data_IF_990042833800
#
_entry.id   IF_990042833800
#
_cell.length_a   1.000
_cell.length_b   1.000
_cell.length_c   1.000
_cell.angle_alpha   90.00
_cell.angle_beta   90.00
_cell.angle_gamma   90.00
#
_symmetry.space_group_name_H-M   'P 1'
#
loop_
_entity.id
_entity.type
_entity.pdbx_description
1 polymer ?
#
# COMPACT_ATOMS: atom_id res chain seq x y z
N UNK A 1 5.26 10.77 7.76
CA UNK A 1 6.63 11.35 7.60
C UNK A 1 7.85 10.42 7.51
N UNK A 2 8.55 10.48 6.20
CA UNK A 2 9.35 9.88 5.38
C UNK A 2 10.96 9.91 6.89
N UNK A 3 10.80 8.39 7.18
CA UNK A 3 11.96 7.82 7.71
C UNK A 3 13.43 8.10 7.18
N UNK A 4 14.27 8.84 7.66
CA UNK A 4 15.55 8.71 6.80
C UNK A 4 16.76 7.74 6.35
N UNK A 5 16.40 6.64 7.07
CA UNK A 5 16.79 5.16 7.20
C UNK A 5 16.81 4.36 6.05
N UNK A 6 15.42 4.55 5.25
CA UNK A 6 14.78 3.89 3.97
C UNK A 6 15.54 3.52 2.96
N UNK A 7 16.71 4.22 2.76
CA UNK A 7 17.02 4.02 1.02
C UNK A 7 18.35 3.28 1.02
N UNK A 8 19.11 3.14 2.00
CA UNK A 8 20.25 2.68 1.79
C UNK A 8 20.60 1.00 1.79
N UNK A 9 19.35 0.16 2.12
CA UNK A 9 19.54 -1.20 2.86
C UNK A 9 19.58 -1.89 0.96
N UNK A 10 17.74 -1.10 0.54
CA UNK A 10 17.64 -2.13 -0.67
C UNK A 10 17.95 -1.60 -2.01
N UNK A 11 18.42 -0.89 -2.03
CA UNK A 11 19.19 -0.34 -3.34
C UNK A 11 20.68 -1.73 -3.77
N UNK A 12 20.44 -2.03 -2.32
CA UNK A 12 22.16 -3.07 -2.85
C UNK A 12 21.58 -4.96 -2.90
N UNK A 13 20.28 -4.48 -2.74
CA UNK A 13 19.85 -5.98 -2.53
C UNK A 13 19.16 -6.40 -4.52
N UNK A 14 18.90 -5.82 -4.63
CA UNK A 14 18.09 -5.94 -6.57
C UNK A 14 19.12 -6.61 -6.76
N UNK A 15 20.67 -5.83 -7.27
CA UNK A 15 21.57 -6.28 -7.98
C UNK A 15 22.52 -7.69 -7.39
N UNK A 16 21.99 -8.35 -6.48
CA UNK A 16 22.09 -9.54 -5.60
C UNK A 16 21.19 -10.69 -5.79
N UNK A 17 20.08 -10.41 -6.70
CA UNK A 17 19.01 -11.45 -7.20
C UNK A 17 17.79 -11.38 -6.23
N UNK A 18 17.72 -10.28 -4.99
CA UNK A 18 17.00 -10.31 -4.02
C UNK A 18 15.96 -9.49 -4.44
N UNK A 19 14.75 -9.84 -5.56
CA UNK A 19 14.28 -8.64 -5.97
C UNK A 19 12.89 -8.79 -5.08
N UNK A 20 12.63 -9.64 -4.49
CA UNK A 20 11.37 -9.70 -3.86
C UNK A 20 11.92 -9.07 -2.40
N UNK A 21 12.94 -9.17 -2.05
CA UNK A 21 12.97 -8.21 -0.67
C UNK A 21 13.51 -6.60 -0.69
N UNK A 22 13.40 -6.67 -2.13
CA UNK A 22 12.87 -4.77 -2.48
C UNK A 22 11.95 -4.18 -2.41
N UNK A 23 10.70 -5.20 -2.72
CA UNK A 23 9.39 -4.80 -2.37
C UNK A 23 8.70 -4.70 -1.06
N UNK A 24 9.65 -5.12 0.16
CA UNK A 24 9.25 -5.40 1.36
C UNK A 24 9.20 -3.85 1.83
N UNK A 25 7.96 -3.41 2.46
CA UNK A 25 8.02 -2.22 3.22
C UNK A 25 6.94 -2.65 4.79
N UNK A 26 7.47 -2.40 5.99
CA UNK A 26 7.04 -2.42 6.70
C UNK A 26 6.65 -0.78 7.31
N UNK A 27 6.03 -0.44 6.68
CA UNK A 27 4.94 1.01 6.83
C UNK A 27 5.59 1.52 8.19
N UNK A 28 6.81 1.67 8.67
CA UNK A 28 7.07 2.16 10.23
C UNK A 28 7.54 0.71 11.33
N UNK A 29 6.98 -0.36 10.88
CA UNK A 29 6.22 -1.22 12.09
C UNK A 29 7.56 -1.93 13.36
N UNK A 30 8.61 -1.92 11.93
CA UNK A 30 9.99 -2.42 12.18
C UNK A 30 10.51 -1.70 13.56
N UNK A 31 10.62 -0.24 13.23
CA UNK A 31 11.03 0.83 14.20
C UNK A 31 10.07 1.31 15.08
N UNK A 32 8.74 0.94 15.06
CA UNK A 32 8.19 0.72 16.27
C UNK A 32 8.46 -0.68 17.46
N UNK A 33 8.06 -1.69 16.62
CA UNK A 33 8.64 -2.75 17.73
C UNK A 33 9.97 -2.88 18.15
N UNK A 34 10.90 -2.14 17.42
CA UNK A 34 12.25 -2.25 18.35
C UNK A 34 12.81 -0.98 19.44
N UNK A 35 12.09 0.00 18.90
CA UNK A 35 12.30 0.88 19.77
C UNK A 35 10.98 1.86 20.71
N UNK A 36 10.32 1.56 20.38
CA UNK A 36 8.88 1.42 21.22
C UNK A 36 8.83 0.64 22.27
N UNK A 37 7.97 -0.95 21.39
CA UNK A 37 7.60 -1.97 22.12
C UNK A 37 9.11 -2.24 23.23
N UNK A 38 10.15 -2.64 22.86
CA UNK A 38 11.12 -3.03 23.22
C UNK A 38 12.62 -2.12 23.39
N UNK A 39 12.25 -1.00 23.71
CA UNK A 39 13.16 0.24 23.96
C UNK A 39 14.24 0.18 23.83
N UNK A 40 14.70 0.00 22.25
CA UNK A 40 15.81 -0.19 21.47
C UNK A 40 16.26 -1.21 21.70
N UNK A 41 16.01 -2.62 22.68
CA UNK A 41 16.66 -4.05 22.64
C UNK A 41 16.94 -5.00 21.79
N UNK A 42 17.70 -5.29 21.54
CA UNK A 42 17.69 -6.51 20.11
C UNK A 42 17.85 -7.76 20.69
N UNK A 43 16.66 -8.39 19.95
CA UNK A 43 16.94 -10.15 20.15
C UNK A 43 17.99 -10.86 20.22
N UNK A 44 19.17 -10.25 19.51
CA UNK A 44 20.16 -10.70 19.21
C UNK A 44 21.22 -9.97 20.68
N UNK A 45 20.97 -9.20 21.63
CA UNK A 45 21.16 -9.17 22.76
C UNK A 45 20.41 -9.64 23.84
N UNK A 46 19.27 -10.30 23.41
CA UNK A 46 18.45 -10.84 24.46
C UNK A 46 18.04 -11.80 23.72
N UNK A 47 18.16 -13.07 23.42
CA UNK A 47 17.22 -14.33 22.24
C UNK A 47 16.09 -14.78 22.58
N UNK A 48 15.58 -14.33 24.43
CA UNK A 48 14.81 -15.02 24.65
C UNK A 48 13.55 -14.19 24.54
N UNK A 49 13.58 -12.80 24.25
CA UNK A 49 12.58 -11.87 23.64
C UNK A 49 12.09 -12.00 22.10
N UNK A 50 12.94 -12.71 21.08
CA UNK A 50 12.54 -13.42 19.89
C UNK A 50 11.20 -13.35 19.25
N UNK A 51 10.32 -14.75 20.39
CA UNK A 51 9.22 -15.02 19.72
C UNK A 51 8.16 -13.95 19.47
N UNK A 52 8.30 -13.42 20.62
CA UNK A 52 7.79 -11.89 21.12
C UNK A 52 7.25 -10.66 20.21
N UNK A 53 8.89 -10.35 19.76
CA UNK A 53 9.15 -9.66 18.80
C UNK A 53 8.42 -9.35 17.41
N UNK A 54 9.08 -10.81 17.31
CA UNK A 54 8.82 -11.17 15.58
C UNK A 54 6.72 -11.23 15.32
N UNK A 55 6.20 -12.23 16.95
CA UNK A 55 4.64 -11.84 16.84
C UNK A 55 4.13 -10.85 16.99
N UNK A 56 4.81 -9.46 17.84
CA UNK A 56 4.47 -8.07 17.73
C UNK A 56 4.76 -7.46 16.82
N UNK A 57 6.06 -7.72 15.59
CA UNK A 57 6.45 -7.17 14.48
C UNK A 57 4.85 -7.68 13.59
N UNK A 58 4.70 -9.33 13.12
CA UNK A 58 4.24 -9.44 12.48
C UNK A 58 2.28 -8.77 12.54
N UNK A 59 1.94 -8.02 13.92
CA UNK A 59 0.67 -7.61 14.44
C UNK A 59 0.85 -6.24 13.63
N UNK A 60 1.95 -5.37 14.70
CA UNK A 60 2.01 -4.33 14.22
C UNK A 60 2.28 -3.75 12.97
N UNK A 61 2.96 -4.72 11.56
CA UNK A 61 3.17 -4.38 10.10
C UNK A 61 2.01 -4.38 9.72
N UNK A 62 0.82 -5.35 10.24
CA UNK A 62 -1.00 -5.20 9.53
C UNK A 62 -1.68 -3.81 10.06
N UNK A 63 -1.49 -3.18 11.23
CA UNK A 63 -1.73 -2.15 12.17
C UNK A 63 -1.62 -0.42 11.11
N UNK A 64 0.13 -0.73 10.86
CA UNK A 64 0.46 0.36 10.44
C UNK A 64 0.09 0.75 9.01
N UNK A 65 0.15 -0.71 8.30
CA UNK A 65 -0.20 -0.72 6.59
C UNK A 65 -1.70 -0.07 6.88
N UNK A 66 -2.87 -0.35 7.86
CA UNK A 66 -4.06 -0.04 7.83
C UNK A 66 -3.90 1.48 7.76
N UNK A 67 -3.35 1.91 8.97
CA UNK A 67 -3.26 3.59 9.46
C UNK A 67 -2.67 4.11 8.27
N UNK A 68 -1.73 3.87 6.81
CA UNK A 68 -1.34 4.16 5.62
C UNK A 68 -2.63 4.17 5.14
N UNK A 69 -3.74 3.31 4.60
CA UNK A 69 -4.93 3.08 3.84
C UNK A 69 -5.76 3.97 4.53
N UNK A 70 -6.18 4.50 5.78
CA UNK A 70 -6.81 5.26 6.47
C UNK A 70 -6.68 6.80 6.16
N UNK A 71 -5.03 6.90 6.29
CA UNK A 71 -4.81 8.02 6.25
C UNK A 71 -5.20 8.52 4.64
N UNK A 72 -4.99 8.20 3.82
CA UNK A 72 -5.14 8.38 2.48
C UNK A 72 -6.65 8.60 2.19
N UNK A 73 -7.25 7.66 2.85
CA UNK A 73 -9.09 7.44 2.64
C UNK A 73 -9.44 8.93 3.66
N UNK A 74 -9.16 9.43 4.73
CA UNK A 74 -8.81 11.30 4.89
C UNK A 74 -8.66 12.11 4.37
N UNK A 75 -7.42 11.89 3.63
CA UNK A 75 -7.47 13.15 2.85
C UNK A 75 -8.25 12.68 1.35
N UNK A 76 -8.70 11.76 0.94
CA UNK A 76 -9.53 11.61 -0.38
C UNK A 76 -10.93 11.80 0.12
N UNK A 77 -11.54 11.87 0.96
CA UNK A 77 -12.95 12.62 1.66
C UNK A 77 -13.34 13.77 2.05
N UNK A 78 -14.02 13.62 0.80
CA UNK A 78 -14.46 15.19 0.32
C UNK A 78 -15.90 15.39 0.13
N UNK A 79 -16.34 14.20 0.75
CA UNK A 79 -18.55 14.69 0.82
C UNK A 79 -18.65 14.62 3.11
N UNK A 80 -19.03 15.97 3.10
CA UNK A 80 -19.35 16.45 4.34
C UNK A 80 -19.66 14.71 5.28
N UNK A 81 -19.03 14.43 6.45
CA UNK A 81 -18.86 13.56 6.87
C UNK A 81 -18.26 11.98 6.57
N UNK A 82 -17.38 12.28 5.43
CA UNK A 82 -17.00 10.94 4.67
C UNK A 82 -15.90 10.37 5.63
N UNK A 83 -14.87 11.34 5.76
CA UNK A 83 -13.41 11.34 7.17
C UNK A 83 -14.03 10.96 8.41
N UNK A 84 -15.10 10.51 8.49
CA UNK A 84 -15.54 10.70 10.18
C UNK A 84 -15.12 9.42 10.64
N UNK A 85 -15.34 8.34 9.65
CA UNK A 85 -15.71 6.63 10.07
C UNK A 85 -13.90 6.13 9.86
N UNK A 86 -13.34 6.54 8.67
CA UNK A 86 -11.71 6.38 8.78
C UNK A 86 -10.68 7.28 9.49
N UNK A 87 -11.21 8.35 10.14
CA UNK A 87 -11.06 8.69 11.18
C UNK A 87 -10.60 8.37 12.19
N UNK A 88 -12.13 7.60 12.96
CA UNK A 88 -12.44 6.76 14.14
C UNK A 88 -11.54 5.54 14.08
N UNK A 89 -11.30 4.41 12.97
CA UNK A 89 -10.87 3.81 13.03
C UNK A 89 -9.40 4.30 12.86
N UNK A 90 -8.94 5.13 12.18
CA UNK A 90 -7.12 5.20 12.78
C UNK A 90 -7.07 5.43 14.00
N UNK A 91 -7.83 6.56 14.77
CA UNK A 91 -7.28 6.38 16.36
C UNK A 91 -7.97 5.32 16.80
N UNK A 92 -8.80 3.95 16.85
CA UNK A 92 -9.08 2.96 17.38
C UNK A 92 -7.56 2.37 17.41
N UNK A 93 -7.01 2.23 16.09
CA UNK A 93 -5.96 1.18 15.85
C UNK A 93 -4.85 1.58 16.08
N UNK A 94 -4.71 3.44 16.38
CA UNK A 94 -3.79 4.23 17.17
C UNK A 94 -3.58 4.01 18.75
N UNK A 95 -4.53 4.19 19.50
CA UNK A 95 -4.70 3.21 20.38
C UNK A 95 -4.45 1.99 21.25
N UNK A 96 -3.98 1.20 19.62
CA UNK A 96 -4.05 -0.14 20.36
C UNK A 96 -2.06 -0.24 19.81
N UNK A 97 -1.59 0.31 18.91
CA UNK A 97 0.35 1.08 19.13
C UNK A 97 0.50 1.80 20.34
N UNK A 98 -0.31 2.88 20.95
CA UNK A 98 -0.31 3.40 22.28
C UNK A 98 -0.19 2.54 23.59
N UNK A 99 -0.74 1.46 23.42
CA UNK A 99 -0.31 0.80 24.53
C UNK A 99 0.71 -0.16 24.64
N UNK A 100 0.36 -1.34 25.13
CA UNK A 100 1.72 -2.35 25.94
C UNK A 100 2.00 -3.27 25.23
N UNK A 101 3.01 -4.20 24.80
CA UNK A 101 3.01 -5.63 24.06
C UNK A 101 1.65 -6.40 23.58
N UNK A 102 0.94 -6.43 25.21
CA UNK A 102 0.40 -7.41 25.40
C UNK A 102 -1.18 -7.05 24.59
N UNK A 103 -1.42 -5.49 24.84
CA UNK A 103 -2.45 -4.92 23.97
C UNK A 103 -2.04 -5.12 21.86
N UNK A 104 -1.34 -5.02 21.79
CA UNK A 104 -0.27 -4.78 20.64
C UNK A 104 -0.79 -6.56 19.75
N UNK A 105 -0.31 -7.86 20.84
CA UNK A 105 -0.27 -8.64 20.54
C UNK A 105 -1.36 -9.53 20.62
N UNK A 106 -2.39 -9.07 21.65
CA UNK A 106 -4.12 -9.08 21.47
C UNK A 106 -5.21 -8.91 20.75
N UNK A 107 -4.75 -8.16 19.65
CA UNK A 107 -5.90 -7.46 19.04
C UNK A 107 -6.31 -8.24 18.04
N UNK A 108 -7.60 -8.36 17.35
CA UNK A 108 -8.18 -9.01 16.60
C UNK A 108 -7.87 -8.03 15.66
N UNK A 109 -7.32 -8.54 14.66
CA UNK A 109 -6.44 -7.81 13.41
C UNK A 109 -7.57 -8.65 12.46
N UNK A 110 -8.33 -9.28 12.79
CA UNK A 110 -9.20 -10.02 11.61
C UNK A 110 -10.18 -8.89 11.56
N UNK A 111 -10.99 -8.72 12.69
CA UNK A 111 -11.97 -7.78 12.99
C UNK A 111 -11.73 -6.22 12.20
N UNK A 112 -10.55 -5.91 12.37
CA UNK A 112 -9.85 -4.39 12.38
C UNK A 112 -10.21 -4.68 10.72
N UNK A 113 -9.43 -5.42 10.08
CA UNK A 113 -8.81 -5.52 8.39
C UNK A 113 -10.29 -5.43 7.79
N UNK A 114 -11.79 -6.17 8.52
CA UNK A 114 -12.54 -6.36 7.93
C UNK A 114 -13.28 -5.18 7.84
N UNK A 115 -13.47 -4.18 9.26
CA UNK A 115 -13.79 -2.80 9.37
C UNK A 115 -13.02 -2.01 8.16
N UNK A 116 -12.07 -1.74 8.36
CA UNK A 116 -11.02 -0.76 7.79
C UNK A 116 -11.20 -1.13 6.26
N UNK A 117 -11.31 -2.57 5.33
CA UNK A 117 -11.64 -2.90 4.35
C UNK A 117 -13.11 -2.32 4.08
N UNK A 118 -14.41 -2.24 4.81
CA UNK A 118 -15.42 -1.65 4.40
C UNK A 118 -15.32 -0.02 4.04
N UNK A 119 -14.67 0.64 4.91
CA UNK A 119 -14.47 2.17 4.72
C UNK A 119 -13.59 2.79 3.85
N UNK A 120 -12.27 1.93 3.29
CA UNK A 120 -12.10 2.18 2.18
C UNK A 120 -12.67 1.70 0.98
N UNK A 121 -13.32 0.91 0.91
CA UNK A 121 -14.46 0.64 -0.03
C UNK A 121 -15.51 2.41 -0.65
N UNK A 122 -15.86 2.27 0.73
CA UNK A 122 -17.39 3.20 0.73
C UNK A 122 -16.50 4.39 -0.23
N UNK A 123 -15.09 5.01 0.51
CA UNK A 123 -14.43 6.07 0.01
C UNK A 123 -14.20 6.19 -1.21
N UNK A 124 -13.45 4.78 -1.31
CA UNK A 124 -13.14 4.69 -3.21
C UNK A 124 -14.27 4.27 -4.26
N UNK A 125 -15.51 4.24 -3.69
CA UNK A 125 -16.92 4.44 -4.48
C UNK A 125 -16.98 5.83 -4.80
N UNK A 126 -16.58 6.89 -3.38
CA UNK A 126 -16.99 7.91 -3.41
C UNK A 126 -16.02 9.13 -4.68
N UNK A 127 -15.11 8.61 -3.70
CA UNK A 127 -14.18 9.51 -4.99
C UNK A 127 -13.84 8.63 -6.13
N UNK A 128 -14.11 7.47 -6.61
CA UNK A 128 -14.16 7.68 -8.18
C UNK A 128 -15.83 7.92 -9.00
N UNK A 129 -16.66 7.99 -7.80
CA UNK A 129 -17.95 8.71 -8.52
C UNK A 129 -17.57 9.85 -8.93
N UNK A 130 -16.55 10.60 -8.56
CA UNK A 130 -16.09 11.95 -9.40
C UNK A 130 -15.30 11.56 -10.76
N UNK A 131 -14.83 10.35 -11.08
CA UNK A 131 -14.37 10.61 -12.55
C UNK A 131 -15.40 10.22 -13.66
N UNK A 132 -15.10 10.52 -14.91
CA UNK A 132 -15.61 10.48 -16.09
C UNK A 132 -16.68 8.78 -16.25
N UNK A 133 -15.52 8.06 -15.87
CA UNK A 133 -16.21 6.36 -15.82
C UNK A 133 -16.00 5.50 -14.56
N UNK A 134 -16.49 6.20 -14.11
CA UNK A 134 -16.87 5.19 -12.25
C UNK A 134 -18.55 5.25 -12.33
N UNK A 135 -18.46 4.00 -13.64
CA UNK A 135 -20.15 3.38 -12.84
C UNK A 135 -20.61 1.79 -14.06
N UNK A 136 -19.22 1.69 -15.29
CA UNK A 136 -19.76 1.00 -15.62
C UNK A 136 -18.59 0.11 -16.06
N UNK A 137 -18.44 -1.29 -15.51
CA UNK A 137 -17.50 -2.74 -15.77
C UNK A 137 -17.55 -2.40 -17.15
N UNK A 138 -16.40 -2.20 -17.87
CA UNK A 138 -15.95 -2.49 -19.18
C UNK A 138 -15.21 -3.76 -19.56
N UNK A 139 -15.95 -5.17 -19.81
CA UNK A 139 -15.74 -5.99 -19.45
C UNK A 139 -15.14 -6.65 -18.63
N UNK A 140 -13.97 -7.15 -18.97
CA UNK A 140 -12.93 -7.97 -17.44
C UNK A 140 -12.32 -7.12 -16.65
N UNK A 141 -12.10 -5.69 -16.96
CA UNK A 141 -11.40 -4.85 -15.46
C UNK A 141 -12.66 -4.66 -14.19
N UNK A 142 -12.19 -5.31 -13.29
CA UNK A 142 -12.87 -5.61 -12.12
C UNK A 142 -12.55 -6.37 -10.88
N UNK A 143 -12.84 -5.98 -9.64
CA UNK A 143 -11.96 -6.45 -8.19
C UNK A 143 -11.63 -7.79 -8.76
N UNK A 144 -10.43 -7.86 -8.46
CA UNK A 144 -9.84 -9.81 -8.66
C UNK A 144 -10.07 -10.41 -9.89
N UNK A 145 -10.17 -8.99 -11.19
CA UNK A 145 -9.79 -9.58 -12.44
C UNK A 145 -8.37 -10.34 -12.26
N UNK A 146 -8.00 -11.09 -13.07
CA UNK A 146 -7.07 -12.06 -14.01
C UNK A 146 -6.94 -11.09 -14.66
N UNK A 147 -5.71 -10.17 -14.48
CA UNK A 147 -4.56 -9.46 -15.75
C UNK A 147 -3.79 -9.69 -16.37
N UNK A 148 -3.08 -10.91 -15.66
CA UNK A 148 -2.07 -11.41 -15.95
C UNK A 148 -1.42 -11.10 -17.48
N UNK A 149 -0.31 -10.63 -17.72
CA UNK A 149 0.39 -9.98 -18.97
C UNK A 149 -1.02 -9.37 -19.88
N UNK A 150 -1.76 -9.35 -19.68
CA UNK A 150 -2.49 -8.54 -20.54
C UNK A 150 -2.25 -7.04 -21.06
N UNK A 151 -2.51 -6.51 -22.68
CA UNK A 151 -2.13 -5.21 -22.61
C UNK A 151 -3.46 -4.81 -22.28
N UNK A 152 -2.94 -3.44 -21.42
CA UNK A 152 -4.44 -2.56 -21.11
C UNK A 152 -3.63 -1.12 -21.68
N UNK A 153 -3.36 -1.09 -22.50
CA UNK A 153 -2.39 0.51 -22.86
C UNK A 153 -3.62 1.17 -23.26
N UNK A 154 -4.29 2.13 -22.73
CA UNK A 154 -5.35 3.32 -23.14
C UNK A 154 -6.71 1.88 -22.77
N UNK A 155 -6.93 0.90 -22.01
CA UNK A 155 -7.85 -0.04 -22.04
C UNK A 155 -8.33 0.84 -20.44
N UNK A 156 -7.10 0.75 -19.37
CA UNK A 156 -8.09 0.79 -18.39
C UNK A 156 -8.22 2.78 -18.30
N UNK A 157 -9.25 2.37 -17.64
CA UNK A 157 -10.22 3.91 -17.65
C UNK A 157 -9.81 4.58 -16.06
N UNK A 158 -10.25 6.00 -16.26
CA UNK A 158 -10.16 6.77 -14.82
C UNK A 158 -10.94 6.05 -14.06
N UNK A 159 -10.88 6.07 -12.38
CA UNK A 159 -11.65 5.67 -11.82
C UNK A 159 -12.41 4.37 -12.26
N UNK A 160 -11.43 3.38 -12.54
CA UNK A 160 -11.62 1.81 -12.75
C UNK A 160 -11.31 1.10 -11.72
N UNK A 161 -12.32 0.12 -10.94
CA UNK A 161 -11.85 -0.69 -10.08
C UNK A 161 -11.24 -1.91 -10.52
N UNK A 162 -10.19 -1.95 -9.66
CA UNK A 162 -8.84 -2.97 -10.02
C UNK A 162 -8.63 -3.46 -8.74
N UNK A 163 -9.06 -2.80 -7.16
CA UNK A 163 -9.16 -3.67 -5.93
C UNK A 163 -8.62 -5.25 -6.21
N UNK A 164 -7.54 -5.97 -5.71
CA UNK A 164 -7.59 -7.26 -5.63
C UNK A 164 -7.00 -7.83 -7.21
N UNK A 165 -7.06 -7.13 -8.00
CA UNK A 165 -6.53 -7.55 -9.19
C UNK A 165 -5.19 -7.87 -9.77
N UNK A 166 -5.21 -9.30 -10.29
CA UNK A 166 -3.82 -9.43 -11.05
C UNK A 166 -3.41 -8.93 -11.82
N UNK A 167 -2.52 -8.00 -11.64
CA UNK A 167 -1.72 -7.12 -12.50
C UNK A 167 -0.02 -7.77 -13.19
N UNK A 168 -0.10 -8.46 -12.57
CA UNK A 168 1.51 -9.52 -13.24
C UNK A 168 1.87 -9.03 -14.48
N UNK A 169 3.12 -8.65 -14.64
CA UNK A 169 3.22 -8.25 -15.89
C UNK A 169 2.21 -7.70 -17.06
N UNK A 170 1.12 -7.10 -16.85
CA UNK A 170 0.02 -6.33 -17.62
C UNK A 170 0.98 -5.33 -18.34
N UNK A 171 0.65 -4.98 -19.44
CA UNK A 171 1.30 -3.64 -19.89
C UNK A 171 0.25 -2.28 -19.70
N UNK A 172 0.80 -1.25 -19.17
CA UNK A 172 -0.17 -0.23 -18.60
C UNK A 172 0.61 0.98 -18.88
N UNK A 173 1.53 1.23 -19.81
CA UNK A 173 2.37 2.03 -20.19
C UNK A 173 1.45 2.70 -20.83
N UNK A 174 2.00 4.53 -20.70
CA UNK A 174 1.32 6.04 -21.30
C UNK A 174 -0.55 5.76 -20.73
N UNK A 175 -0.65 4.71 -20.05
CA UNK A 175 -2.10 4.95 -19.17
C UNK A 175 -2.55 6.20 -18.00
N UNK A 176 -3.59 6.59 -18.29
CA UNK A 176 -4.66 7.61 -17.52
C UNK A 176 -4.83 6.52 -16.13
N UNK A 177 -3.60 6.52 -14.86
CA UNK A 177 -4.71 5.85 -14.09
C UNK A 177 -5.29 6.41 -12.58
N UNK A 178 -5.22 7.75 -13.17
CA UNK A 178 -5.97 8.81 -11.91
C UNK A 178 -7.62 7.81 -11.71
N UNK A 179 -7.32 7.78 -10.30
CA UNK A 179 -8.90 7.27 -9.31
C UNK A 179 -8.79 6.00 -9.98
N UNK A 180 -8.15 5.24 -10.43
CA UNK A 180 -8.24 3.74 -10.36
C UNK A 180 -7.77 3.61 -8.69
N UNK A 181 -8.58 2.52 -8.29
CA UNK A 181 -8.43 1.82 -7.15
C UNK A 181 -7.45 0.50 -7.60
N UNK A 182 -6.42 0.84 -6.53
CA UNK A 182 -5.59 -0.02 -6.50
C UNK A 182 -5.18 -1.18 -5.17
N UNK A 183 -6.03 -1.15 -4.59
CA UNK A 183 -6.12 -1.65 -3.21
C UNK A 183 -5.97 -3.25 -3.39
N UNK A 184 -4.36 -3.95 -2.53
CA UNK A 184 -4.08 -4.92 -3.06
C UNK A 184 -4.40 -5.65 -4.57
N UNK A 185 -4.01 -4.56 -5.11
CA UNK A 185 -3.84 -5.00 -6.79
C UNK A 185 -2.34 -5.70 -6.91
N UNK A 186 -1.81 -7.06 -7.37
CA UNK A 186 -0.56 -7.59 -7.22
C UNK A 186 -0.06 -6.76 -8.96
N UNK A 187 0.70 -5.80 -8.55
CA UNK A 187 1.42 -4.97 -9.66
C UNK A 187 3.33 -5.95 -9.84
N UNK A 188 3.60 -7.01 -9.63
CA UNK A 188 4.36 -7.40 -9.70
C UNK A 188 4.97 -7.52 -11.43
N UNK A 189 6.16 -6.90 -11.80
CA UNK A 189 6.44 -6.44 -12.93
C UNK A 189 5.63 -6.19 -14.31
N UNK A 190 4.34 -5.28 -13.27
CA UNK A 190 3.71 -4.45 -14.30
C UNK A 190 4.71 -3.46 -15.11
N UNK A 191 4.06 -3.46 -16.20
CA UNK A 191 4.78 -2.07 -16.85
C UNK A 191 4.47 -0.74 -16.93
N UNK A 192 5.04 0.34 -16.42
CA UNK A 192 3.94 1.65 -15.57
C UNK A 192 4.80 2.68 -16.51
N UNK A 193 5.51 2.67 -17.42
CA UNK A 193 6.51 3.36 -18.40
C UNK A 193 5.30 4.13 -18.84
N UNK A 194 5.80 5.91 -18.49
CA UNK A 194 4.97 7.12 -19.04
C UNK A 194 3.24 6.86 -18.51
N UNK A 195 2.83 5.75 -17.73
CA UNK A 195 1.64 5.87 -16.95
C UNK A 195 1.28 7.02 -15.85
N UNK A 196 0.30 7.52 -15.67
CA UNK A 196 0.44 8.66 -14.71
C UNK A 196 -0.90 8.07 -13.79
N UNK A 197 -0.02 7.79 -12.04
CA UNK A 197 -1.13 7.19 -11.57
C UNK A 197 -1.21 8.22 -9.95
N UNK A 198 -0.81 9.38 -10.23
CA UNK A 198 -0.78 10.87 -9.33
C UNK A 198 -2.16 10.14 -8.60
N UNK A 199 -3.21 10.36 -9.05
CA UNK A 199 -4.11 10.55 -8.41
C UNK A 199 -4.98 8.83 -8.21
N UNK A 200 -4.20 8.17 -8.70
CA UNK A 200 -4.42 6.39 -8.36
C UNK A 200 -4.75 5.89 -6.58
N UNK A 201 -5.20 4.93 -6.56
CA UNK A 201 -6.16 5.11 -4.98
C UNK A 201 -5.18 3.74 -4.24
N UNK A 202 -5.49 4.25 -3.11
CA UNK A 202 -4.51 2.88 -2.01
C UNK A 202 -3.24 2.00 -2.88
N UNK A 203 -2.59 3.28 -3.87
CA UNK A 203 -1.48 2.48 -3.91
C UNK A 203 -0.45 2.47 -3.11
N UNK A 204 0.47 1.78 -2.97
CA UNK A 204 1.93 1.31 -1.53
C UNK A 204 3.03 1.81 -2.40
N UNK A 205 3.84 2.01 -1.61
CA UNK A 205 5.39 1.57 -1.74
C UNK A 205 5.98 0.20 -2.86
N UNK A 206 5.61 -0.47 -1.70
CA UNK A 206 5.60 -1.79 -2.31
C UNK A 206 4.92 -2.11 -3.64
N UNK A 207 3.70 -1.75 -3.94
CA UNK A 207 3.20 -1.82 -5.50
C UNK A 207 4.32 -1.51 -6.44
N UNK A 208 4.46 0.20 -6.01
CA UNK A 208 5.51 0.50 -6.79
C UNK A 208 6.83 0.01 -7.42
N UNK A 209 7.77 -0.57 -5.96
CA UNK A 209 8.99 -1.13 -5.92
C UNK A 209 8.62 -2.37 -6.56
N UNK A 210 7.45 -3.37 -6.94
CA UNK A 210 7.59 -4.65 -7.89
C UNK A 210 7.17 -4.29 -9.57
N UNK A 211 6.86 -3.08 -9.88
CA UNK A 211 6.80 -2.65 -10.68
C UNK A 211 7.99 -2.15 -11.23
N UNK A 212 7.27 -2.08 -12.93
CA UNK A 212 8.57 -1.39 -13.82
C UNK A 212 7.68 -0.25 -15.06
N UNK A 213 8.30 1.58 -13.91
CA UNK A 213 8.26 2.17 -14.20
C UNK A 213 9.14 3.15 -15.11
N UNK A 214 9.07 4.06 -15.44
CA UNK A 214 10.85 4.97 -15.86
C UNK A 214 10.35 6.21 -15.47
N UNK A 215 11.39 6.96 -15.79
CA UNK A 215 11.51 8.35 -15.03
C UNK A 215 10.20 9.42 -16.05
N UNK A 216 9.28 9.19 -17.04
CA UNK A 216 8.10 9.58 -16.92
C UNK A 216 6.64 9.13 -16.59
N UNK A 217 7.11 7.76 -15.68
CA UNK A 217 5.73 7.55 -14.48
C UNK A 217 5.44 8.72 -13.68
N UNK A 218 4.37 9.34 -13.66
CA UNK A 218 3.88 9.94 -12.66
C UNK A 218 3.58 9.15 -11.19
N UNK A 219 4.02 9.48 -10.22
CA UNK A 219 3.68 9.15 -9.07
C UNK A 219 3.27 9.96 -7.83
N UNK A 220 1.94 9.53 -7.04
CA UNK A 220 1.91 10.07 -6.59
C UNK A 220 2.95 10.72 -5.20
N UNK A 221 2.84 11.95 -4.62
CA UNK A 221 3.73 12.71 -3.79
C UNK A 221 4.52 11.96 -2.76
N UNK A 222 3.56 11.67 -2.31
CA UNK A 222 4.09 10.54 -1.16
C UNK A 222 4.57 9.09 -1.15
N UNK A 223 5.31 8.67 -2.74
CA UNK A 223 5.75 8.06 -2.80
C UNK A 223 6.66 8.01 -3.71
N UNK A 224 7.68 6.96 -3.32
CA UNK A 224 9.58 7.65 -4.13
C UNK A 224 9.14 6.42 -5.36
N UNK A 225 9.96 7.31 -6.39
CA UNK A 225 10.23 6.37 -7.40
C UNK A 225 11.46 5.39 -6.97
N UNK A 226 11.42 4.29 -7.51
CA UNK A 226 11.98 3.31 -7.22
C UNK A 226 13.32 3.67 -8.16
N UNK A 227 14.57 3.51 -7.39
CA UNK A 227 16.28 3.55 -8.08
C UNK A 227 16.25 2.75 -9.32
N UNK A 228 15.87 1.54 -9.42
CA UNK A 228 15.95 0.69 -10.82
C UNK A 228 14.56 1.42 -11.56
N UNK A 229 13.85 2.36 -11.88
CA UNK A 229 13.40 2.75 -12.47
C UNK A 229 14.15 3.65 -13.41
N UNK A 230 15.32 4.34 -13.47
CA UNK A 230 16.15 4.80 -13.69
C UNK A 230 16.73 4.31 -14.68
N UNK A 231 16.87 3.52 -15.14
CA UNK A 231 17.89 2.13 -16.12
C UNK A 231 17.13 1.90 -17.75
N UNK A 232 16.60 2.77 -18.01
CA UNK A 232 16.07 2.47 -19.51
C UNK A 232 15.56 4.14 -19.88
#
# INVERSE_FOLDING_TARGET
>A
MPQPGRRLLHQALRPRGFTGCTTFDCFGAGQYVSQVLFDGTSWVDEPDSKPEMFRAFAVARQLHEMLWYLAEAVSRSTVLGSAEAPTVLGRRIQQVLDGELADVIAVDVESLRFDVRSVLIDVSAEVRGGYPAAGEAVGDLHPSADLAGRDLRSRVRVGADLRGAVLIAADLRGGDLSGVDLLGADLRDARLGGADLSNALFLTQPQVNAAQGDASTVLPDDLDRPSHWSLR
#
